data_IF_260156658292
#
_entry.id   IF_260156658292
#
_cell.length_a   1.000
_cell.length_b   1.000
_cell.length_c   1.000
_cell.angle_alpha   90.00
_cell.angle_beta   90.00
_cell.angle_gamma   90.00
#
_symmetry.space_group_name_H-M   'P 1'
#
loop_
_entity.id
_entity.type
_entity.pdbx_description
1 polymer ?
#
# COMPACT_ATOMS: atom_id res chain seq x y z
N UNK A 1 7.74 -29.04 17.23
CA UNK A 1 8.27 -27.68 17.68
C UNK A 1 8.15 -26.95 16.62
N UNK A 2 7.48 -26.08 16.18
CA UNK A 2 7.65 -24.87 15.26
C UNK A 2 6.66 -24.59 14.83
N UNK A 3 5.70 -23.45 14.99
CA UNK A 3 4.11 -23.09 13.89
C UNK A 3 4.72 -22.47 13.00
N UNK A 4 4.53 -22.61 12.00
CA UNK A 4 4.81 -21.90 10.71
C UNK A 4 2.87 -21.42 10.83
N UNK A 5 3.65 -19.84 11.42
CA UNK A 5 2.33 -19.02 10.76
C UNK A 5 1.93 -19.02 9.59
N UNK A 6 1.15 -20.14 9.09
CA UNK A 6 0.02 -19.55 7.94
C UNK A 6 -0.19 -17.76 8.01
N UNK A 7 0.34 -16.87 7.44
CA UNK A 7 0.04 -15.69 7.24
C UNK A 7 -1.22 -15.30 6.49
N UNK A 8 -2.37 -15.21 6.96
CA UNK A 8 -3.76 -15.41 6.34
C UNK A 8 -3.53 -14.57 5.88
N UNK A 9 -2.98 -14.22 4.19
CA UNK A 9 -3.65 -13.26 3.60
C UNK A 9 -5.04 -13.02 3.53
N UNK A 10 -5.98 -12.17 3.62
CA UNK A 10 -7.30 -11.93 3.17
C UNK A 10 -7.49 -12.36 2.24
N UNK A 11 -8.46 -13.69 1.96
CA UNK A 11 -8.89 -13.60 0.48
C UNK A 11 -9.83 -12.61 0.21
N UNK A 12 -9.51 -11.93 -0.86
CA UNK A 12 -10.53 -10.90 -1.39
C UNK A 12 -11.51 -11.42 -2.26
N UNK A 13 -12.60 -11.45 -1.30
CA UNK A 13 -13.86 -11.87 -1.96
C UNK A 13 -13.97 -11.09 -3.43
N UNK A 14 -14.62 -11.69 -4.31
CA UNK A 14 -14.85 -11.31 -6.05
C UNK A 14 -15.87 -9.93 -5.95
N UNK A 15 -16.63 -9.50 -4.94
CA UNK A 15 -17.38 -8.66 -4.60
C UNK A 15 -16.77 -7.63 -3.76
N UNK A 16 -15.35 -7.45 -3.19
CA UNK A 16 -14.75 -6.22 -2.32
C UNK A 16 -13.99 -5.91 -3.13
N UNK A 17 -14.59 -5.33 -4.29
CA UNK A 17 -13.92 -4.16 -5.27
C UNK A 17 -14.05 -2.74 -4.96
N UNK A 18 -14.27 -3.07 -3.59
CA UNK A 18 -13.92 -0.96 -3.46
C UNK A 18 -12.32 -0.91 -3.45
N UNK A 19 -12.28 -1.12 -4.92
CA UNK A 19 -10.90 0.24 -4.85
C UNK A 19 -11.37 1.42 -4.48
N UNK A 20 -11.03 1.72 -2.99
CA UNK A 20 -11.13 3.17 -2.43
C UNK A 20 -9.74 4.09 -3.98
N UNK A 21 -10.19 4.39 -4.58
CA UNK A 21 -9.34 5.38 -5.31
C UNK A 21 -8.84 6.23 -4.15
N UNK A 22 -7.44 5.87 -4.19
CA UNK A 22 -6.64 6.15 -3.09
C UNK A 22 -7.31 7.85 -3.52
N UNK A 23 -7.37 8.57 -1.96
CA UNK A 23 -8.05 9.99 -1.62
C UNK A 23 -7.54 10.84 -3.02
N UNK A 24 -6.54 10.95 -3.56
CA UNK A 24 -5.87 11.28 -4.08
C UNK A 24 -7.28 10.92 -5.94
N UNK A 25 -7.44 9.90 -6.23
CA UNK A 25 -8.62 9.92 -7.55
C UNK A 25 -10.02 10.33 -6.86
N UNK A 26 -10.38 10.23 -6.07
CA UNK A 26 -11.65 10.70 -5.59
C UNK A 26 -11.70 12.40 -6.28
N UNK A 27 -10.75 13.03 -6.01
CA UNK A 27 -10.69 14.56 -6.02
C UNK A 27 -10.16 14.81 -7.41
N UNK A 28 -9.62 13.87 -8.05
CA UNK A 28 -9.53 13.85 -9.94
C UNK A 28 -11.02 13.87 -10.63
N UNK A 29 -12.19 13.47 -9.94
CA UNK A 29 -13.39 13.32 -9.80
C UNK A 29 -14.61 14.36 -9.90
N UNK A 30 -15.23 14.89 -10.57
CA UNK A 30 -16.65 15.58 -10.10
C UNK A 30 -17.30 15.29 -8.59
N UNK A 31 -17.81 16.52 -8.24
CA UNK A 31 -18.06 16.55 -6.74
C UNK A 31 -19.40 15.28 -6.45
N UNK A 32 -19.90 15.16 -7.10
CA UNK A 32 -20.94 13.66 -6.80
C UNK A 32 -20.01 12.68 -6.85
N UNK A 33 -18.93 12.30 -7.38
CA UNK A 33 -18.54 11.60 -7.15
C UNK A 33 -17.26 11.46 -5.71
N UNK A 34 -16.87 12.43 -5.22
CA UNK A 34 -15.68 12.61 -4.31
C UNK A 34 -17.05 12.50 -3.15
N UNK A 35 -18.02 12.59 -3.15
CA UNK A 35 -18.96 12.91 -2.05
C UNK A 35 -19.45 10.69 -1.12
N UNK A 36 -19.90 10.44 -2.93
CA UNK A 36 -20.00 9.23 -2.73
C UNK A 36 -19.12 8.08 -2.68
N UNK A 37 -17.96 8.35 -3.36
CA UNK A 37 -16.41 7.42 -3.39
C UNK A 37 -15.37 7.57 -2.15
N UNK A 38 -15.58 9.04 -1.81
CA UNK A 38 -14.57 9.42 -0.68
C UNK A 38 -14.23 8.24 0.63
N UNK A 39 -12.88 7.75 0.75
CA UNK A 39 -12.62 6.40 1.38
C UNK A 39 -13.40 7.27 3.05
N UNK A 40 -13.26 8.76 3.17
CA UNK A 40 -13.70 8.85 4.47
C UNK A 40 -15.56 8.30 5.02
N UNK A 41 -16.14 8.30 3.94
CA UNK A 41 -17.65 8.10 4.32
C UNK A 41 -17.57 6.83 3.85
N UNK A 42 -16.94 5.58 3.59
CA UNK A 42 -17.09 4.37 3.52
C UNK A 42 -17.05 3.55 4.92
N UNK A 43 -18.23 2.96 5.07
CA UNK A 43 -17.61 2.39 6.41
C UNK A 43 -16.68 1.41 6.74
N UNK A 44 -15.92 0.82 7.75
CA UNK A 44 -14.54 0.07 7.89
C UNK A 44 -13.36 0.67 6.98
N UNK A 45 -13.78 1.59 6.14
CA UNK A 45 -12.14 2.21 5.78
C UNK A 45 -11.04 2.47 6.68
N UNK A 46 -11.32 2.76 7.63
CA UNK A 46 -10.60 3.08 9.25
C UNK A 46 -10.53 4.23 9.01
N UNK A 47 -10.18 5.35 9.80
CA UNK A 47 -9.61 6.65 10.25
C UNK A 47 -7.83 6.69 9.55
N UNK A 48 -7.61 6.39 8.77
CA UNK A 48 -6.58 6.04 7.78
C UNK A 48 -6.48 7.50 7.08
N UNK A 49 -5.38 8.46 6.79
CA UNK A 49 -5.06 9.77 6.04
C UNK A 49 -5.18 9.54 4.83
N UNK A 50 -5.00 7.86 4.06
CA UNK A 50 -5.23 7.83 3.30
C UNK A 50 -4.03 7.90 2.02
N UNK A 51 -2.82 8.23 2.17
CA UNK A 51 -1.31 8.64 2.62
C UNK A 51 -0.31 7.40 2.21
N UNK A 52 -0.43 5.82 2.66
CA UNK A 52 -0.28 4.74 2.98
C UNK A 52 0.26 4.27 1.85
N UNK A 53 -0.12 4.76 0.56
CA UNK A 53 0.50 4.52 -0.92
C UNK A 53 1.05 5.47 -0.99
N UNK A 54 1.19 6.71 -1.00
CA UNK A 54 1.92 7.90 -1.09
C UNK A 54 3.54 7.75 -0.24
N UNK A 55 3.47 7.32 0.64
CA UNK A 55 4.68 7.41 1.22
C UNK A 55 5.13 5.93 1.25
N UNK A 56 4.65 5.01 0.60
CA UNK A 56 5.66 3.78 -0.09
C UNK A 56 5.95 4.55 -0.89
N UNK A 57 4.93 5.15 -2.00
CA UNK A 57 5.82 5.10 -3.34
C UNK A 57 6.85 6.23 -3.41
N UNK A 58 7.00 7.33 -2.07
CA UNK A 58 8.46 8.27 -1.94
C UNK A 58 9.12 8.18 -1.91
N UNK A 59 8.86 6.06 -0.62
CA UNK A 59 9.70 5.72 0.10
C UNK A 59 11.14 5.26 -1.26
N UNK A 60 9.72 4.20 -2.14
CA UNK A 60 10.32 3.44 -3.23
C UNK A 60 11.18 4.41 -4.06
N UNK A 61 10.50 5.78 -4.35
CA UNK A 61 11.58 6.93 -5.24
C UNK A 61 13.17 6.45 -5.01
N UNK A 62 13.67 6.65 -4.15
CA UNK A 62 14.68 7.00 -3.77
C UNK A 62 15.70 5.88 -4.77
N UNK A 63 15.05 4.51 -4.85
CA UNK A 63 15.53 3.40 -5.37
C UNK A 63 15.56 3.21 -6.84
N UNK A 64 14.60 4.11 -7.69
CA UNK A 64 14.65 4.27 -8.89
C UNK A 64 15.56 4.85 -9.78
N UNK A 65 16.27 5.55 -9.66
CA UNK A 65 17.78 5.86 -9.93
C UNK A 65 19.00 4.90 -9.60
N UNK A 66 19.37 4.09 -8.58
CA UNK A 66 20.15 3.20 -9.08
C UNK A 66 19.62 1.88 -9.22
N UNK A 67 18.48 1.16 -9.63
CA UNK A 67 17.60 0.20 -10.21
C UNK A 67 18.34 0.53 -11.86
N UNK A 68 18.42 1.83 -12.73
CA UNK A 68 18.06 1.78 -13.90
C UNK A 68 19.14 0.87 -14.87
N UNK A 69 20.25 0.90 -14.32
CA UNK A 69 21.07 0.41 -14.69
C UNK A 69 21.36 -1.03 -14.62
N UNK A 70 20.49 -1.76 -13.61
CA UNK A 70 20.74 -3.05 -13.45
C UNK A 70 20.12 -3.84 -14.11
N UNK A 71 20.52 -5.56 -14.08
CA UNK A 71 19.93 -6.58 -14.74
C UNK A 71 18.04 -6.34 -13.52
N UNK A 72 17.52 -7.10 -14.71
CA UNK A 72 16.48 -7.41 -13.75
C UNK A 72 16.37 -8.28 -12.67
N UNK A 73 17.11 -9.33 -12.58
CA UNK A 73 17.14 -10.10 -11.13
C UNK A 73 17.49 -9.18 -10.38
N UNK A 74 18.62 -8.54 -10.50
CA UNK A 74 19.02 -7.67 -9.38
C UNK A 74 18.19 -6.37 -9.44
N UNK A 75 17.74 -6.02 -10.12
CA UNK A 75 16.35 -4.61 -9.76
C UNK A 75 15.39 -5.74 -8.67
N UNK A 76 14.98 -6.80 -9.25
CA UNK A 76 14.12 -7.70 -8.49
C UNK A 76 14.18 -7.41 -6.95
N UNK A 77 15.58 -8.10 -6.47
CA UNK A 77 16.08 -8.30 -5.37
C UNK A 77 16.17 -6.78 -4.72
N UNK A 78 16.78 -5.68 -5.09
CA UNK A 78 16.67 -4.47 -4.09
C UNK A 78 15.17 -3.60 -4.30
N UNK A 79 14.48 -4.73 -5.08
CA UNK A 79 13.05 -3.65 -5.15
C UNK A 79 12.48 -4.40 -3.44
N UNK A 80 12.26 -5.74 -3.74
CA UNK A 80 11.91 -6.98 -3.13
C UNK A 80 12.30 -6.69 -1.25
N UNK A 81 13.62 -6.51 -1.58
CA UNK A 81 14.55 -6.11 -0.05
C UNK A 81 13.82 -4.96 0.50
N UNK A 82 14.19 -3.96 -0.69
CA UNK A 82 13.49 -2.36 0.28
C UNK A 82 11.99 -2.18 0.53
N UNK A 83 11.12 -3.01 0.10
CA UNK A 83 9.53 -3.47 0.29
C UNK A 83 9.50 -4.05 1.50
N UNK A 84 10.59 -5.35 1.90
CA UNK A 84 10.45 -5.78 3.40
C UNK A 84 11.20 -5.32 3.94
N UNK A 85 11.68 -3.78 4.01
CA UNK A 85 12.17 -3.18 5.08
C UNK A 85 11.18 -2.17 5.32
N UNK A 86 10.54 -1.74 4.14
CA UNK A 86 9.59 -0.94 4.74
C UNK A 86 8.35 -1.16 5.86
N UNK A 87 7.97 -2.51 5.43
CA UNK A 87 7.29 -3.23 6.24
C UNK A 87 7.48 -3.37 7.60
N UNK A 88 9.07 -3.89 8.33
CA UNK A 88 9.18 -4.47 9.17
C UNK A 88 9.37 -2.78 9.87
N UNK A 89 9.79 -1.58 9.26
CA UNK A 89 9.65 -0.15 9.91
C UNK A 89 8.31 0.06 10.04
N UNK A 90 7.30 -0.25 9.46
CA UNK A 90 6.08 0.28 9.91
C UNK A 90 5.64 -0.85 10.89
N UNK A 91 5.81 -2.05 10.78
CA UNK A 91 5.38 -3.33 11.93
C UNK A 91 5.50 -2.56 13.31
N UNK A 92 6.99 -1.95 13.35
CA UNK A 92 7.94 -1.94 14.86
C UNK A 92 7.63 -0.45 15.40
N UNK A 93 6.85 -0.17 14.61
CA UNK A 93 5.92 1.39 14.73
C UNK A 93 4.50 1.59 14.92
N UNK A 94 3.76 0.15 15.22
CA UNK A 94 3.06 0.23 15.92
C UNK A 94 2.74 0.22 17.61
N UNK A 95 1.94 0.74 18.67
CA UNK A 95 1.79 0.30 19.79
C UNK A 95 1.31 -0.77 19.59
N UNK A 96 1.82 -1.69 20.87
CA UNK A 96 1.15 -2.71 20.75
C UNK A 96 -0.18 -2.94 21.62
#
# INVERSE_FOLDING_TARGET
MGAYMKQKFLYLKENDTWYAGTAFYAYAHNMACQVRYSPKYIPNFGYTDGEGCERFWSYLNGFMSMTRSMSSSNRLLVISDSVSHFTLEKMLKLPK
#
